data_IF_211170772123
#
_entry.id   IF_211170772123
#
_cell.length_a   1.000
_cell.length_b   1.000
_cell.length_c   1.000
_cell.angle_alpha   90.00
_cell.angle_beta   90.00
_cell.angle_gamma   90.00
#
_symmetry.space_group_name_H-M   'P 1'
#
loop_
_entity.id
_entity.type
_entity.pdbx_description
1 polymer ?
#
# COMPACT_ATOMS: atom_id res chain seq x y z
N UNK A 1 -43.18 1.53 65.15
CA UNK A 1 -44.56 2.18 64.23
C UNK A 1 -44.68 3.78 63.64
N UNK A 2 -45.09 3.63 62.53
CA UNK A 2 -45.86 4.48 61.63
C UNK A 2 -44.76 4.84 60.23
N UNK A 3 -44.91 4.27 59.28
CA UNK A 3 -45.15 4.74 57.55
C UNK A 3 -45.29 6.11 57.79
N UNK A 4 -45.41 6.81 56.29
CA UNK A 4 -45.70 7.78 55.47
C UNK A 4 -44.84 7.23 54.72
N UNK A 5 -45.94 7.41 52.99
CA UNK A 5 -45.14 7.74 51.95
C UNK A 5 -45.20 8.85 51.35
N UNK A 6 -45.73 9.23 49.74
CA UNK A 6 -44.22 9.71 49.50
C UNK A 6 -44.54 11.39 48.86
N UNK A 7 -44.09 12.46 47.92
CA UNK A 7 -44.47 12.67 46.96
C UNK A 7 -43.09 13.60 46.42
N UNK A 8 -43.00 13.04 44.62
CA UNK A 8 -42.31 13.58 44.01
C UNK A 8 -42.84 15.01 43.33
N UNK A 9 -41.75 15.66 42.80
CA UNK A 9 -41.84 16.82 41.80
C UNK A 9 -40.67 17.63 41.65
N UNK A 10 -39.81 16.95 40.90
CA UNK A 10 -39.40 17.65 39.01
C UNK A 10 -38.70 19.13 39.29
N UNK A 11 -37.67 19.64 38.78
CA UNK A 11 -37.76 19.44 37.27
C UNK A 11 -36.36 19.38 37.08
N UNK A 12 -36.00 18.64 35.78
CA UNK A 12 -34.50 18.48 35.41
C UNK A 12 -34.89 19.27 34.24
N UNK A 13 -33.61 20.37 33.83
CA UNK A 13 -33.27 20.81 33.05
C UNK A 13 -32.99 20.15 31.74
N UNK A 14 -33.47 19.93 30.94
CA UNK A 14 -32.66 18.97 29.69
C UNK A 14 -32.09 20.25 28.71
N UNK A 15 -30.75 20.45 29.02
CA UNK A 15 -30.61 21.26 27.76
C UNK A 15 -30.65 20.15 26.97
N UNK A 16 -30.64 20.67 25.63
CA UNK A 16 -31.14 20.20 24.08
C UNK A 16 -29.97 20.47 23.71
N UNK A 17 -28.85 19.02 23.58
CA UNK A 17 -27.86 19.36 22.62
C UNK A 17 -28.36 18.45 21.73
N UNK A 18 -28.25 19.10 20.72
CA UNK A 18 -28.74 18.79 19.37
C UNK A 18 -27.70 17.60 18.94
N UNK A 19 -28.01 16.48 18.70
CA UNK A 19 -26.18 15.85 18.00
C UNK A 19 -25.91 16.70 16.96
N UNK A 20 -24.96 17.41 16.96
CA UNK A 20 -23.87 18.07 15.96
C UNK A 20 -23.55 16.95 15.48
N UNK A 21 -23.59 16.71 13.98
CA UNK A 21 -23.41 15.72 12.92
C UNK A 21 -21.92 15.28 13.13
N UNK A 22 -21.20 14.44 14.08
CA UNK A 22 -19.97 14.32 13.56
C UNK A 22 -20.03 13.18 12.59
N UNK A 23 -19.51 13.85 11.18
CA UNK A 23 -19.15 13.40 10.24
C UNK A 23 -17.76 12.17 10.50
N UNK A 24 -18.72 11.19 10.43
CA UNK A 24 -18.08 9.48 10.37
C UNK A 24 -17.54 10.11 9.40
N UNK A 25 -16.30 10.49 9.00
CA UNK A 25 -15.00 10.02 8.36
C UNK A 25 -14.86 9.04 8.13
N UNK A 26 -15.68 7.93 7.92
CA UNK A 26 -15.30 6.59 7.84
C UNK A 26 -13.99 6.90 7.67
N UNK A 27 -13.45 5.80 7.93
CA UNK A 27 -11.76 5.13 7.55
C UNK A 27 -12.13 4.89 6.14
N UNK A 28 -11.56 5.13 5.67
CA UNK A 28 -11.86 4.75 3.96
C UNK A 28 -10.80 3.14 4.10
N UNK A 29 -11.77 2.31 3.99
CA UNK A 29 -11.42 1.00 4.89
C UNK A 29 -10.32 0.46 4.00
N UNK A 30 -9.21 0.06 4.21
CA UNK A 30 -7.81 -0.61 3.77
C UNK A 30 -7.84 -1.67 2.84
N UNK A 31 -9.24 -1.74 1.98
CA UNK A 31 -8.98 -2.52 1.00
C UNK A 31 -8.55 -2.68 0.03
N UNK A 32 -8.07 -1.95 -0.45
CA UNK A 32 -6.44 -1.65 -1.33
C UNK A 32 -5.18 -2.33 -1.13
N UNK A 33 -5.32 -2.60 0.33
CA UNK A 33 -4.08 -2.93 1.12
C UNK A 33 -3.86 -4.71 0.63
N UNK A 34 -5.30 -5.36 0.10
CA UNK A 34 -5.53 -6.83 0.31
C UNK A 34 -5.59 -7.45 -1.05
N UNK A 35 -6.25 -6.07 -1.81
CA UNK A 35 -6.65 -6.86 -2.50
C UNK A 35 -5.35 -7.32 -4.04
N UNK A 36 -6.03 -8.79 -4.25
CA UNK A 36 -4.49 -9.43 -5.28
C UNK A 36 -4.42 -8.45 -6.51
N UNK A 37 -3.95 -8.89 -7.50
CA UNK A 37 -3.51 -8.18 -8.77
C UNK A 37 -4.16 -9.12 -9.33
N UNK A 38 -5.67 -8.30 -9.78
CA UNK A 38 -6.82 -9.38 -10.57
C UNK A 38 -6.04 -9.34 -11.96
N UNK A 39 -6.34 -10.60 -12.28
CA UNK A 39 -6.03 -11.25 -13.59
C UNK A 39 -7.98 -11.15 -14.44
N UNK A 40 -7.15 -9.81 -15.84
CA UNK A 40 -7.76 -9.94 -16.74
C UNK A 40 -6.95 -10.16 -17.91
N UNK A 41 -6.96 -10.27 -18.88
CA UNK A 41 -5.99 -10.74 -20.24
C UNK A 41 -6.94 -9.02 -21.00
N UNK A 42 -6.51 -8.47 -20.97
CA UNK A 42 -6.72 -7.05 -21.90
C UNK A 42 -6.78 -5.75 -21.88
N UNK A 43 -6.43 -5.33 -20.28
CA UNK A 43 -6.17 -4.31 -20.10
C UNK A 43 -5.26 -4.38 -18.73
N UNK A 44 -4.00 -3.64 -18.74
CA UNK A 44 -3.65 -3.75 -16.96
C UNK A 44 -4.48 -3.37 -16.13
N UNK A 45 -5.47 -4.42 -16.08
CA UNK A 45 -6.36 -3.61 -14.65
C UNK A 45 -5.66 -3.08 -13.54
N UNK A 46 -6.46 -2.66 -12.70
CA UNK A 46 -5.71 -1.83 -11.31
C UNK A 46 -4.52 -2.63 -10.61
N UNK A 47 -3.62 -3.65 -11.47
CA UNK A 47 -3.20 -4.66 -11.10
C UNK A 47 -1.59 -4.43 -10.27
N UNK A 48 -1.35 -3.26 -10.60
CA UNK A 48 -0.36 -2.42 -9.96
C UNK A 48 -0.62 -2.05 -8.17
N UNK A 49 -1.96 -1.85 -8.09
CA UNK A 49 -2.25 -1.55 -6.68
C UNK A 49 -1.61 -2.84 -5.71
N UNK A 50 -1.72 -2.47 -4.54
CA UNK A 50 -1.99 -3.49 -3.35
C UNK A 50 -0.12 -3.00 -2.77
N UNK A 51 0.17 -4.15 -1.97
CA UNK A 51 1.73 -4.04 -1.34
C UNK A 51 2.66 -4.95 -2.32
N UNK A 52 3.59 -4.51 -2.43
CA UNK A 52 5.05 -5.16 -3.26
C UNK A 52 6.23 -5.19 -2.15
N UNK A 53 6.77 -6.52 -1.81
CA UNK A 53 7.92 -6.92 -1.15
C UNK A 53 9.13 -6.66 -2.14
N UNK A 54 10.20 -6.01 -2.01
CA UNK A 54 11.09 -6.25 -2.55
C UNK A 54 12.17 -8.10 -2.81
N UNK A 55 12.33 -7.92 -3.88
CA UNK A 55 13.04 -9.49 -4.02
C UNK A 55 14.36 -9.18 -4.61
N UNK A 56 15.25 -10.27 -3.81
CA UNK A 56 16.54 -10.32 -4.68
C UNK A 56 16.69 -11.45 -5.69
N UNK A 57 17.05 -11.64 -6.68
CA UNK A 57 17.40 -12.84 -7.94
C UNK A 57 18.33 -13.35 -7.94
N UNK A 58 18.53 -14.77 -7.14
CA UNK A 58 19.53 -15.22 -7.20
C UNK A 58 20.38 -15.76 -8.48
N UNK A 59 19.36 -16.06 -9.15
CA UNK A 59 19.69 -17.24 -10.48
C UNK A 59 18.49 -16.28 -11.54
N UNK A 60 18.00 -17.50 -12.99
CA UNK A 60 17.28 -16.64 -13.90
C UNK A 60 16.14 -17.47 -13.44
N UNK A 61 15.87 -18.42 -11.86
CA UNK A 61 14.59 -18.94 -11.85
C UNK A 61 14.41 -18.69 -10.20
N UNK A 62 15.29 -18.67 -9.31
CA UNK A 62 15.09 -18.26 -7.94
C UNK A 62 15.29 -17.11 -7.53
N UNK A 63 14.09 -16.58 -6.71
CA UNK A 63 14.02 -15.24 -6.19
C UNK A 63 13.95 -15.65 -4.76
N UNK A 64 13.95 -14.49 -4.05
CA UNK A 64 13.95 -14.62 -2.19
C UNK A 64 13.64 -13.20 -2.02
N UNK A 65 12.96 -13.31 -1.30
CA UNK A 65 12.50 -12.13 -0.17
C UNK A 65 13.69 -11.61 0.65
N UNK A 66 14.00 -10.59 0.42
CA UNK A 66 15.65 -10.28 1.49
C UNK A 66 14.92 -9.35 2.14
N UNK A 67 15.41 -9.54 3.61
CA UNK A 67 15.13 -8.51 4.87
C UNK A 67 16.99 -8.50 5.12
N UNK A 68 17.35 -6.66 4.72
CA UNK A 68 18.42 -6.49 5.21
C UNK A 68 18.24 -6.33 7.23
N UNK A 69 19.40 -6.35 7.54
CA UNK A 69 20.26 -6.07 8.78
C UNK A 69 19.12 -5.24 9.65
N UNK A 70 18.52 -5.35 10.70
CA UNK A 70 17.67 -4.47 11.54
C UNK A 70 17.00 -3.72 10.93
N UNK A 71 16.23 -3.40 9.73
CA UNK A 71 15.42 -2.88 8.92
C UNK A 71 14.10 -3.55 8.44
N UNK A 72 13.32 -2.87 8.56
CA UNK A 72 11.97 -3.10 7.94
C UNK A 72 12.00 -3.35 6.11
N UNK A 73 11.19 -4.42 5.79
CA UNK A 73 11.39 -5.04 4.63
C UNK A 73 11.29 -4.33 3.53
N UNK A 74 11.87 -3.73 2.86
CA UNK A 74 11.96 -2.71 1.47
C UNK A 74 10.99 -2.85 0.72
N UNK A 75 10.02 -2.00 0.53
CA UNK A 75 8.38 -2.41 0.17
C UNK A 75 7.86 -0.57 -0.76
N UNK A 76 6.96 -1.25 -1.47
CA UNK A 76 6.21 -0.25 -2.23
C UNK A 76 4.68 -0.72 -2.07
N UNK A 77 3.81 0.25 -1.27
CA UNK A 77 2.26 0.27 -1.24
C UNK A 77 1.88 1.18 -2.27
N UNK A 78 0.69 0.53 -3.30
CA UNK A 78 -0.10 1.53 -4.37
C UNK A 78 -1.26 1.71 -3.70
N UNK A 79 -2.04 2.75 -3.99
CA UNK A 79 -3.23 2.40 -3.76
C UNK A 79 -3.90 3.97 -4.72
N UNK A 80 -5.30 3.86 -4.46
CA UNK A 80 -5.85 4.13 -5.74
C UNK A 80 -5.32 6.37 -6.17
N UNK A 81 -4.76 7.00 -4.87
CA UNK A 81 -4.39 8.37 -4.56
C UNK A 81 -3.06 8.67 -4.60
N UNK A 82 -2.51 7.30 -4.44
CA UNK A 82 -1.00 7.76 -3.75
C UNK A 82 -0.30 6.36 -3.85
N UNK A 83 1.26 6.47 -3.81
CA UNK A 83 2.05 5.43 -3.49
C UNK A 83 2.99 5.62 -2.84
N UNK A 84 3.48 4.81 -1.65
CA UNK A 84 4.47 4.91 -0.92
C UNK A 84 5.83 3.65 -1.22
N UNK A 85 6.53 4.07 -0.75
CA UNK A 85 7.74 3.55 -1.11
C UNK A 85 8.77 3.51 0.57
N UNK A 86 9.07 2.53 0.84
CA UNK A 86 9.81 1.53 2.07
C UNK A 86 11.48 1.63 1.66
N UNK A 87 12.54 2.52 1.34
CA UNK A 87 14.34 1.99 1.18
C UNK A 87 14.87 2.13 2.63
N UNK A 88 14.75 1.06 3.06
CA UNK A 88 14.86 0.73 4.55
C UNK A 88 14.55 2.10 5.90
N UNK A 89 15.62 2.85 5.73
CA UNK A 89 15.47 3.95 7.10
C UNK A 89 14.41 5.18 6.07
N UNK A 90 14.29 5.38 4.90
CA UNK A 90 13.76 6.12 4.46
C UNK A 90 12.54 5.76 3.82
N UNK A 91 10.91 7.16 4.20
CA UNK A 91 9.59 6.72 3.45
C UNK A 91 9.64 7.62 2.45
N UNK A 92 8.85 7.64 1.34
CA UNK A 92 8.34 8.13 0.27
C UNK A 92 7.21 8.30 0.04
N UNK A 93 6.23 9.17 0.37
CA UNK A 93 4.79 9.15 -0.47
C UNK A 93 4.73 10.18 -1.34
N UNK A 94 4.37 9.90 -2.54
CA UNK A 94 4.10 10.21 -3.55
C UNK A 94 2.41 10.44 -3.92
N UNK A 95 1.60 11.62 -4.18
CA UNK A 95 0.24 11.65 -4.73
C UNK A 95 0.29 11.60 -6.25
N UNK A 96 -0.43 10.89 -6.43
CA UNK A 96 -0.74 9.98 -7.48
C UNK A 96 -1.73 11.10 -8.88
N UNK A 97 -0.82 11.69 -9.82
CA UNK A 97 -1.47 12.73 -10.33
C UNK A 97 -2.12 12.28 -12.06
N UNK A 98 -1.46 11.16 -12.21
CA UNK A 98 -1.70 9.98 -13.67
C UNK A 98 -1.13 8.50 -13.35
N UNK A 99 -2.39 8.01 -14.08
CA UNK A 99 -1.82 6.67 -14.63
C UNK A 99 -1.93 6.50 -16.19
N UNK A 100 -0.80 5.66 -16.74
CA UNK A 100 -0.54 5.92 -17.82
C UNK A 100 -0.15 4.39 -18.42
N UNK A 101 -1.47 3.87 -18.82
CA UNK A 101 -0.96 2.61 -19.50
C UNK A 101 -0.45 2.27 -20.41
N UNK A 102 0.76 1.94 -20.84
CA UNK A 102 2.01 1.74 -21.92
C UNK A 102 1.52 0.99 -22.48
N UNK A 103 1.15 -0.85 -22.06
CA UNK A 103 0.80 -1.98 -23.02
C UNK A 103 0.01 -3.12 -21.70
N UNK A 104 -0.16 -4.70 -21.99
CA UNK A 104 -1.12 -5.11 -21.39
C UNK A 104 0.05 -5.72 -19.82
N UNK A 105 1.59 -5.18 -19.79
CA UNK A 105 2.33 -5.57 -19.31
C UNK A 105 2.38 -4.48 -17.88
N UNK A 106 2.50 -3.24 -18.92
CA UNK A 106 3.45 -1.97 -18.15
C UNK A 106 2.45 -0.93 -18.14
N UNK A 107 2.65 -0.39 -16.92
CA UNK A 107 2.00 0.92 -16.47
C UNK A 107 2.65 2.46 -16.04
N UNK A 108 2.81 3.29 -16.42
CA UNK A 108 3.30 4.21 -15.35
C UNK A 108 2.58 5.16 -14.83
N UNK A 109 3.01 5.37 -13.28
CA UNK A 109 2.30 6.25 -12.48
C UNK A 109 2.93 7.55 -12.42
N UNK A 110 2.22 8.49 -12.88
CA UNK A 110 2.75 9.85 -12.44
C UNK A 110 2.65 10.48 -11.54
N UNK A 111 3.33 11.05 -10.57
CA UNK A 111 3.41 11.38 -9.34
C UNK A 111 3.24 13.22 -9.28
N UNK A 112 2.53 13.82 -8.95
CA UNK A 112 2.52 15.67 -8.62
C UNK A 112 3.34 16.30 -8.41
N UNK A 113 4.66 15.53 -8.19
CA UNK A 113 5.30 16.25 -8.31
C UNK A 113 6.58 15.64 -9.85
N UNK A 114 7.82 15.45 -10.11
CA UNK A 114 8.47 15.66 -11.07
C UNK A 114 8.99 13.50 -10.60
N UNK A 115 8.39 13.27 -9.93
CA UNK A 115 8.43 11.42 -9.74
C UNK A 115 7.72 10.49 -10.55
N UNK A 116 8.20 9.76 -11.33
CA UNK A 116 7.51 9.24 -11.79
C UNK A 116 7.58 7.09 -11.54
N UNK A 117 6.57 6.58 -11.47
CA UNK A 117 7.11 4.97 -11.45
C UNK A 117 6.84 4.16 -12.57
N UNK A 118 7.59 3.27 -12.73
CA UNK A 118 7.51 2.53 -13.85
C UNK A 118 7.27 0.97 -13.32
N UNK A 119 5.83 0.15 -13.32
CA UNK A 119 5.53 -0.71 -12.68
C UNK A 119 5.63 -1.68 -14.21
N UNK A 120 5.66 -3.26 -14.34
CA UNK A 120 5.86 -3.79 -15.47
C UNK A 120 6.46 -5.24 -15.04
N UNK A 121 5.21 -6.50 -15.53
CA UNK A 121 5.07 -7.41 -15.30
C UNK A 121 6.40 -7.86 -15.65
N UNK A 122 7.46 -8.96 -14.87
CA UNK A 122 8.69 -9.46 -15.64
C UNK A 122 8.50 -11.10 -15.81
N UNK A 123 7.78 -11.43 -14.63
CA UNK A 123 6.97 -12.70 -14.35
C UNK A 123 5.48 -13.62 -13.80
N UNK A 124 5.13 -13.17 -14.61
CA UNK A 124 3.36 -13.58 -13.86
C UNK A 124 3.35 -14.65 -13.20
N UNK A 125 4.30 -15.76 -13.42
CA UNK A 125 3.77 -17.07 -12.98
C UNK A 125 4.21 -17.31 -11.82
N UNK A 126 5.22 -16.21 -11.14
CA UNK A 126 6.10 -16.05 -10.19
C UNK A 126 5.48 -15.06 -9.16
N UNK A 127 4.20 -14.21 -10.10
CA UNK A 127 4.43 -12.74 -9.14
C UNK A 127 5.65 -11.99 -8.92
N UNK A 128 5.94 -11.66 -10.01
CA UNK A 128 7.29 -11.01 -10.10
C UNK A 128 7.18 -10.05 -10.75
N UNK A 129 7.10 -8.52 -10.71
CA UNK A 129 7.36 -7.37 -11.53
C UNK A 129 8.59 -6.41 -10.83
N UNK A 130 8.85 -5.66 -12.01
CA UNK A 130 10.04 -4.58 -11.49
C UNK A 130 9.17 -3.56 -11.50
N UNK A 131 9.07 -2.39 -10.52
CA UNK A 131 9.15 -0.87 -9.97
C UNK A 131 10.81 0.08 -10.65
N UNK A 132 10.55 0.39 -11.69
CA UNK A 132 11.89 1.76 -11.61
C UNK A 132 11.27 2.99 -11.79
N UNK A 133 11.28 3.19 -10.14
CA UNK A 133 11.11 4.69 -9.75
C UNK A 133 12.08 5.72 -10.45
N UNK A 134 11.87 7.13 -10.27
CA UNK A 134 12.35 8.03 -10.81
C UNK A 134 11.63 9.45 -10.54
N UNK A 135 13.03 9.78 -9.36
CA UNK A 135 12.27 10.89 -8.66
C UNK A 135 12.57 12.49 -9.08
N UNK A 136 13.26 12.28 -10.13
CA UNK A 136 13.52 13.95 -11.00
C UNK A 136 14.02 13.56 -11.94
N UNK A 137 14.19 14.66 -12.88
CA UNK A 137 14.40 14.63 -14.27
C UNK A 137 16.09 14.24 -14.05
N UNK A 138 16.70 14.54 -13.43
CA UNK A 138 18.50 14.43 -13.06
C UNK A 138 18.77 13.36 -12.25
N UNK A 139 17.96 12.67 -11.66
CA UNK A 139 18.23 11.36 -10.98
C UNK A 139 17.71 9.86 -12.06
N UNK A 140 18.45 9.04 -11.97
CA UNK A 140 18.98 8.09 -12.54
C UNK A 140 17.56 7.19 -12.38
N UNK A 141 16.99 6.67 -13.09
CA UNK A 141 15.52 5.52 -13.03
C UNK A 141 16.41 4.00 -12.59
N UNK A 142 15.95 3.44 -11.78
CA UNK A 142 16.36 2.01 -11.02
C UNK A 142 15.27 1.35 -11.30
N UNK A 143 16.12 -0.04 -11.63
CA UNK A 143 14.55 -1.44 -11.81
C UNK A 143 15.20 -2.18 -10.41
N UNK A 144 14.26 -2.28 -10.07
CA UNK A 144 14.21 -3.18 -8.41
C UNK A 144 12.94 -4.43 -8.49
N UNK A 145 13.15 -5.81 -8.64
CA UNK A 145 12.57 -6.62 -8.36
C UNK A 145 11.61 -6.25 -7.28
N UNK A 146 9.93 -6.48 -7.45
CA UNK A 146 9.05 -7.14 -6.34
C UNK A 146 8.14 -8.42 -6.34
N UNK A 147 7.76 -8.66 -5.28
CA UNK A 147 6.71 -9.95 -5.18
C UNK A 147 5.28 -9.72 -4.48
N UNK A 148 4.11 -9.47 -5.13
CA UNK A 148 2.75 -9.26 -4.30
C UNK A 148 3.19 -9.71 -2.77
N UNK A 149 2.67 -9.19 -2.18
CA UNK A 149 2.60 -9.00 -0.87
C UNK A 149 1.54 -10.23 -0.01
N UNK A 150 0.84 -10.66 -0.82
CA UNK A 150 -0.15 -12.03 -0.96
C UNK A 150 0.39 -13.08 -1.05
N UNK A 151 1.49 -13.08 -2.04
CA UNK A 151 2.31 -14.13 -2.47
C UNK A 151 3.71 -14.62 -2.62
N UNK A 152 3.93 -13.35 -1.32
CA UNK A 152 5.72 -13.40 -0.71
C UNK A 152 5.47 -14.82 -0.34
N UNK A 153 4.41 -15.34 0.11
CA UNK A 153 4.79 -16.66 0.86
C UNK A 153 5.64 -17.84 0.47
N UNK A 154 5.15 -17.40 -1.19
CA UNK A 154 5.55 -18.55 -2.37
C UNK A 154 7.29 -18.43 -2.20
N UNK A 155 7.68 -17.45 -1.67
CA UNK A 155 9.26 -17.57 -1.81
C UNK A 155 9.96 -17.65 -0.69
N UNK A 156 11.29 -17.93 -0.73
CA UNK A 156 12.13 -18.43 0.13
C UNK A 156 12.55 -17.06 0.82
N UNK A 157 12.67 -16.61 2.23
CA UNK A 157 12.49 -15.37 2.82
C UNK A 157 14.04 -15.40 3.84
N UNK A 158 15.46 -14.57 2.94
CA UNK A 158 16.21 -14.46 3.31
C UNK A 158 16.88 -13.51 4.75
N UNK A 159 17.33 -13.74 6.08
CA UNK A 159 17.87 -12.23 6.63
C UNK A 159 19.30 -12.62 5.92
N UNK A 160 19.31 -10.86 6.38
CA UNK A 160 20.98 -10.93 6.90
C UNK A 160 21.40 -11.35 7.45
N UNK A 161 22.76 -11.37 7.74
CA UNK A 161 23.61 -11.75 9.35
C UNK A 161 24.04 -10.41 9.97
N UNK A 162 23.39 -10.48 10.58
CA UNK A 162 23.78 -9.06 11.42
C UNK A 162 25.06 -9.09 12.07
N UNK A 163 26.52 -8.23 11.90
CA UNK A 163 27.40 -8.51 12.31
C UNK A 163 27.59 -7.51 13.28
#
# INVERSE_FOLDING_TARGET
MNRIIPIAAGLLLIASCKPGTASKASAVSDAALTVPADKPLTQVGKSYLGTWYRVVQKDSNNFVVFRPCGQDTQLIRVGDSSLYEQTGTEWLTTKIAAVLPIDSNTVTIKGTSASSYTFRWKNKNKFIVSWTPKYSASYPAQEYLYVDSVHAGFLKWEHEKCK
#
